data_IF_681820622656
#
_entry.id   IF_681820622656
#
_cell.length_a   1.000
_cell.length_b   1.000
_cell.length_c   1.000
_cell.angle_alpha   90.00
_cell.angle_beta   90.00
_cell.angle_gamma   90.00
#
_symmetry.space_group_name_H-M   'P 1'
#
loop_
_entity.id
_entity.type
_entity.pdbx_description
1 polymer ?
#
# COMPACT_ATOMS: atom_id res chain seq x y z
N UNK A 1 9.01 4.86 -25.03
CA UNK A 1 7.50 5.18 -24.56
C UNK A 1 7.33 4.15 -23.27
N UNK A 2 6.77 5.00 -22.35
CA UNK A 2 6.76 4.50 -20.95
C UNK A 2 5.85 3.40 -20.90
N UNK A 3 5.88 2.11 -20.39
CA UNK A 3 5.08 1.11 -19.91
C UNK A 3 4.39 1.14 -18.49
N UNK A 4 3.56 2.42 -18.18
CA UNK A 4 2.69 2.32 -16.89
C UNK A 4 2.46 1.05 -16.00
N UNK A 5 1.88 0.15 -16.61
CA UNK A 5 1.93 -0.75 -16.27
C UNK A 5 3.36 -1.49 -15.68
N UNK A 6 4.02 -1.62 -16.27
CA UNK A 6 5.52 -2.32 -15.78
C UNK A 6 6.22 -1.14 -14.65
N UNK A 7 6.17 0.31 -14.83
CA UNK A 7 6.55 1.17 -13.82
C UNK A 7 5.55 1.02 -12.60
N UNK A 8 4.41 0.38 -12.38
CA UNK A 8 3.61 0.42 -11.40
C UNK A 8 4.20 -1.05 -11.24
N UNK A 9 3.96 -1.65 -11.33
CA UNK A 9 4.28 -3.26 -10.94
C UNK A 9 6.18 -3.24 -10.18
N UNK A 10 7.24 -2.64 -10.86
CA UNK A 10 8.12 -2.16 -10.30
C UNK A 10 8.48 -1.35 -8.89
N UNK A 11 7.34 -0.27 -8.81
CA UNK A 11 7.27 0.66 -7.85
C UNK A 11 6.47 -0.16 -6.93
N UNK A 12 5.23 -1.54 -6.87
CA UNK A 12 5.32 -2.19 -5.94
C UNK A 12 6.07 -2.91 -5.19
N UNK A 13 6.95 -3.90 -6.19
CA UNK A 13 8.36 -4.12 -5.80
C UNK A 13 8.91 -3.92 -4.67
N UNK A 14 9.38 -2.45 -4.76
CA UNK A 14 10.30 -1.22 -3.94
C UNK A 14 9.19 -1.30 -2.72
N UNK A 15 7.94 -0.76 -2.98
CA UNK A 15 7.48 -0.41 -1.65
C UNK A 15 7.42 -2.05 -0.78
N UNK A 16 7.14 -3.01 -1.43
CA UNK A 16 6.94 -4.04 -0.64
C UNK A 16 8.64 -4.33 0.53
N UNK A 17 9.57 -3.78 -0.40
CA UNK A 17 11.10 -3.91 0.18
C UNK A 17 11.15 -2.97 1.11
N UNK A 18 10.75 -1.97 1.01
CA UNK A 18 10.86 -0.76 2.07
C UNK A 18 10.07 -1.10 3.40
N UNK A 19 8.51 -1.37 2.91
CA UNK A 19 7.79 -1.75 4.20
C UNK A 19 8.39 -2.78 4.71
N UNK A 20 9.04 -4.33 4.16
CA UNK A 20 9.86 -5.23 5.12
C UNK A 20 10.72 -4.79 6.16
N UNK A 21 11.29 -3.39 5.48
CA UNK A 21 12.47 -3.05 6.27
C UNK A 21 11.58 -1.81 7.69
N UNK A 22 10.33 -2.04 7.97
CA UNK A 22 9.73 -1.12 8.64
C UNK A 22 9.88 0.42 8.54
N UNK A 23 10.14 0.92 7.20
CA UNK A 23 10.39 2.30 7.46
C UNK A 23 9.21 3.21 6.57
N UNK A 24 8.35 3.25 7.73
CA UNK A 24 7.42 3.94 7.47
C UNK A 24 7.29 5.60 6.67
N UNK A 25 8.30 6.48 7.05
CA UNK A 25 8.51 7.17 6.22
C UNK A 25 8.95 6.93 4.79
N UNK A 26 9.85 6.14 4.67
CA UNK A 26 10.67 5.43 3.11
C UNK A 26 8.73 4.51 2.59
N UNK A 27 8.26 3.91 3.02
CA UNK A 27 6.89 4.15 2.33
C UNK A 27 5.90 5.06 2.59
N UNK A 28 5.84 6.03 3.18
CA UNK A 28 5.16 7.06 2.84
C UNK A 28 5.31 8.32 1.65
N UNK A 29 6.53 8.02 1.38
CA UNK A 29 7.13 8.69 0.48
C UNK A 29 6.84 8.18 -1.34
N UNK A 30 6.36 7.25 -1.34
CA UNK A 30 5.81 6.54 -2.44
C UNK A 30 4.56 7.76 -3.17
N UNK A 31 3.96 8.21 -1.73
CA UNK A 31 2.40 8.94 -1.99
C UNK A 31 2.91 10.20 -2.34
N UNK A 32 1.59 10.85 -2.87
CA UNK A 32 1.93 12.29 -3.70
C UNK A 32 2.06 13.09 -2.41
N UNK A 33 2.28 14.29 -2.67
CA UNK A 33 2.08 15.30 -0.64
C UNK A 33 1.18 15.52 -0.19
N UNK A 34 -0.41 15.31 -1.15
CA UNK A 34 -1.33 15.28 -0.33
C UNK A 34 -2.36 14.17 -0.95
N UNK A 35 -2.00 13.06 -0.87
CA UNK A 35 -2.29 11.57 -1.21
C UNK A 35 -3.58 11.38 -0.49
N UNK A 36 -4.39 10.34 -0.53
CA UNK A 36 -5.48 9.98 0.45
C UNK A 36 -5.05 8.57 0.41
N UNK A 37 -5.33 8.11 2.06
CA UNK A 37 -5.00 7.01 2.49
C UNK A 37 -6.64 6.07 3.16
N UNK A 38 -7.22 5.57 2.38
CA UNK A 38 -8.65 4.94 3.12
C UNK A 38 -8.47 3.64 3.62
N UNK A 39 -8.16 3.29 4.58
CA UNK A 39 -8.21 2.16 5.07
C UNK A 39 -9.34 1.28 5.86
N UNK A 40 -9.32 0.04 6.14
CA UNK A 40 -10.80 -0.44 6.09
C UNK A 40 -10.92 -0.26 7.94
N UNK A 41 -12.33 0.37 7.73
CA UNK A 41 -13.05 0.48 9.28
C UNK A 41 -12.04 1.51 10.11
N UNK A 42 -11.74 2.79 9.22
CA UNK A 42 -11.18 3.85 10.23
C UNK A 42 -11.67 5.13 8.71
N UNK A 43 -11.68 6.25 9.51
CA UNK A 43 -11.72 7.60 8.17
C UNK A 43 -10.24 7.43 7.30
N UNK A 44 -10.72 8.45 6.47
CA UNK A 44 -10.05 8.63 4.96
C UNK A 44 -8.72 9.79 6.24
N UNK A 45 -7.38 9.37 5.58
CA UNK A 45 -6.27 10.10 6.12
C UNK A 45 -5.79 11.60 4.81
N UNK A 46 -5.14 12.06 4.97
CA UNK A 46 -4.67 12.66 3.98
C UNK A 46 -3.21 13.43 4.06
N UNK A 47 -1.73 13.00 2.98
CA UNK A 47 -0.75 13.98 3.81
C UNK A 47 0.40 12.88 4.19
N UNK A 48 1.43 13.63 3.76
CA UNK A 48 2.69 12.65 3.95
C UNK A 48 3.05 12.58 5.93
N UNK A 49 2.80 12.98 6.49
CA UNK A 49 2.52 13.05 7.87
C UNK A 49 1.46 11.76 8.54
N UNK A 50 0.08 12.23 7.98
CA UNK A 50 -0.91 11.16 8.54
C UNK A 50 -0.74 9.90 8.24
N UNK A 51 -0.17 9.74 6.67
CA UNK A 51 0.28 8.59 5.93
C UNK A 51 1.21 7.62 6.86
N UNK A 52 2.36 8.75 7.10
CA UNK A 52 3.68 7.67 8.35
C UNK A 52 2.90 7.43 9.40
N UNK A 53 2.23 8.04 9.50
CA UNK A 53 1.58 7.38 11.75
C UNK A 53 0.74 6.62 11.19
N UNK A 54 0.11 6.27 9.91
CA UNK A 54 -0.56 5.14 9.79
C UNK A 54 0.07 3.85 9.72
N UNK A 55 0.93 4.18 8.77
CA UNK A 55 2.34 2.76 8.77
C UNK A 55 2.72 2.72 9.93
N UNK A 56 3.29 3.60 10.62
CA UNK A 56 3.99 3.36 11.75
C UNK A 56 3.23 2.30 12.62
N UNK A 57 1.90 2.99 13.16
CA UNK A 57 1.16 2.50 13.94
C UNK A 57 0.75 0.51 13.42
N UNK A 58 0.69 0.52 12.07
CA UNK A 58 0.35 -0.78 11.52
C UNK A 58 1.64 -1.65 11.44
N UNK A 59 2.57 -1.12 11.41
CA UNK A 59 3.97 -1.86 11.45
C UNK A 59 4.65 -2.19 13.57
N UNK A 60 3.75 -1.63 14.02
CA UNK A 60 4.07 -1.68 15.38
C UNK A 60 3.25 -2.74 15.86
N UNK A 61 2.00 -2.70 15.44
CA UNK A 61 1.11 -3.71 15.72
C UNK A 61 1.21 -4.95 14.79
N UNK A 62 2.55 -5.49 14.51
CA UNK A 62 2.59 -6.40 14.38
C UNK A 62 2.76 -6.86 12.91
N UNK A 63 2.43 -5.64 11.64
CA UNK A 63 2.09 -6.03 10.06
C UNK A 63 3.91 -6.04 9.86
N UNK A 64 4.32 -6.77 9.14
CA UNK A 64 5.90 -7.24 8.97
C UNK A 64 6.17 -7.13 7.44
N UNK A 65 5.32 -7.73 6.63
CA UNK A 65 5.28 -7.51 5.08
C UNK A 65 4.19 -7.26 4.26
N UNK A 66 4.22 -6.77 2.85
CA UNK A 66 2.99 -6.22 2.53
C UNK A 66 3.68 -6.76 0.97
N UNK A 67 3.07 -7.79 0.52
CA UNK A 67 3.25 -7.83 -0.87
C UNK A 67 2.18 -7.47 -1.86
N UNK A 68 2.22 -6.96 -2.65
CA UNK A 68 1.48 -6.30 -3.68
C UNK A 68 1.00 -6.86 -4.93
N UNK A 69 0.00 -7.42 -5.68
CA UNK A 69 0.00 -7.86 -6.95
C UNK A 69 -0.61 -7.56 -7.72
N UNK A 70 -0.47 -6.72 -9.09
CA UNK A 70 -1.17 -5.59 -10.13
C UNK A 70 -2.10 -6.84 -10.72
N UNK A 71 -3.03 -6.58 -11.13
CA UNK A 71 -4.31 -7.15 -11.74
C UNK A 71 -4.53 -6.50 -12.78
N UNK A 72 -4.33 -5.67 -12.54
CA UNK A 72 -5.14 -4.56 -13.85
C UNK A 72 -4.63 -2.83 -13.51
N UNK A 73 -4.22 -2.26 -14.88
CA UNK A 73 -3.38 -1.14 -15.25
C UNK A 73 -4.25 -0.30 -16.13
N UNK A 74 -5.13 0.52 -15.77
CA UNK A 74 -6.11 1.94 -17.00
C UNK A 74 -5.32 3.32 -16.70
N UNK A 75 -5.00 3.39 -17.66
CA UNK A 75 -4.52 4.80 -18.23
C UNK A 75 -5.27 5.67 -19.33
N UNK A 76 -5.46 7.05 -18.99
CA UNK A 76 -6.06 7.44 -20.72
C UNK A 76 -5.02 8.05 -21.58
N UNK A 77 -3.52 7.81 -21.01
CA UNK A 77 -2.55 8.63 -21.89
C UNK A 77 -2.12 9.76 -21.15
N UNK A 78 -2.78 10.36 -19.96
CA UNK A 78 -2.24 11.59 -19.29
C UNK A 78 -1.31 11.58 -17.78
N UNK A 79 -2.01 12.12 -16.97
CA UNK A 79 -0.84 12.11 -15.85
C UNK A 79 -1.66 10.83 -14.39
N UNK A 80 -2.74 9.94 -14.99
CA UNK A 80 -2.84 9.56 -13.78
C UNK A 80 -3.58 7.84 -14.27
N UNK A 81 -3.24 7.02 -14.01
CA UNK A 81 -3.62 5.71 -14.05
C UNK A 81 -4.67 4.86 -12.92
N UNK A 82 -5.11 4.25 -13.48
CA UNK A 82 -6.16 2.95 -12.04
C UNK A 82 -5.25 1.99 -12.11
N UNK A 83 -5.09 1.55 -10.34
CA UNK A 83 -4.58 0.20 -10.51
C UNK A 83 -5.62 -0.68 -9.92
N UNK A 84 -5.67 -1.69 -10.28
CA UNK A 84 -6.96 -2.72 -9.68
C UNK A 84 -5.81 -4.06 -8.81
N UNK A 85 -5.22 -4.22 -7.91
CA UNK A 85 -4.27 -4.91 -7.19
C UNK A 85 -5.10 -6.44 -6.55
N UNK A 86 -3.82 -7.06 -5.78
CA UNK A 86 -4.39 -7.90 -4.68
C UNK A 86 -3.41 -7.75 -4.07
N UNK A 87 -3.50 -8.14 -2.28
CA UNK A 87 -2.66 -7.60 -1.15
C UNK A 87 -2.62 -9.18 -0.45
N UNK A 88 -1.20 -9.01 0.16
CA UNK A 88 -1.16 -10.16 1.35
C UNK A 88 -0.47 -9.58 2.14
N UNK A 89 -0.93 -9.35 3.52
CA UNK A 89 -0.13 -8.57 4.20
C UNK A 89 0.71 -9.81 5.55
N UNK A 90 2.16 -9.95 5.76
CA UNK A 90 2.03 -10.76 6.34
C UNK A 90 2.58 -10.21 8.10
N UNK A 91 1.86 -10.76 9.39
CA UNK A 91 1.23 -9.94 10.92
C UNK A 91 2.10 -11.34 11.93
N UNK A 92 2.64 -11.00 12.79
CA UNK A 92 3.14 -11.34 13.92
C UNK A 92 1.72 -11.83 14.29
N UNK A 93 2.24 -13.27 14.96
CA UNK A 93 0.85 -13.69 16.18
C UNK A 93 1.15 -12.38 17.04
N UNK A 94 0.16 -11.67 18.04
CA UNK A 94 -0.01 -10.84 18.70
C UNK A 94 0.81 -11.45 20.32
N UNK A 95 1.11 -12.73 20.85
CA UNK A 95 1.95 -12.86 21.96
C UNK A 95 3.19 -13.36 21.52
N UNK A 96 3.34 -13.09 20.66
CA UNK A 96 5.15 -13.21 20.04
C UNK A 96 5.30 -14.75 19.93
N UNK A 97 4.44 -15.63 19.81
CA UNK A 97 4.58 -17.42 19.58
C UNK A 97 4.73 -17.78 17.99
N UNK A 98 5.74 -17.11 17.41
CA UNK A 98 6.38 -17.35 16.11
C UNK A 98 5.32 -17.76 15.19
N UNK A 99 4.04 -17.88 15.55
CA UNK A 99 3.10 -17.87 14.18
C UNK A 99 2.46 -16.99 13.45
N UNK A 100 3.25 -17.14 12.00
CA UNK A 100 2.86 -15.85 11.43
C UNK A 100 1.40 -16.03 10.78
N UNK A 101 0.42 -15.12 10.64
CA UNK A 101 -0.64 -14.98 9.85
C UNK A 101 -0.65 -13.97 8.55
N UNK A 102 -1.16 -15.13 7.89
CA UNK A 102 -1.87 -13.79 6.22
C UNK A 102 -3.12 -13.18 6.81
N UNK A 103 -3.08 -11.93 5.85
CA UNK A 103 -4.10 -11.44 5.36
C UNK A 103 -4.25 -11.29 3.99
N UNK A 104 -5.07 -11.63 3.31
CA UNK A 104 -5.17 -11.17 1.55
C UNK A 104 -6.90 -10.02 1.52
N UNK A 105 -6.37 -9.46 0.71
CA UNK A 105 -7.12 -8.52 0.22
C UNK A 105 -7.22 -8.02 -1.27
N UNK A 106 -7.82 -6.98 -1.33
CA UNK A 106 -7.86 -6.01 -2.81
C UNK A 106 -8.10 -4.61 -2.71
N UNK A 107 -7.00 -4.15 -3.48
CA UNK A 107 -7.14 -2.66 -3.49
C UNK A 107 -7.52 -1.95 -4.75
N UNK A 108 -7.84 -0.73 -4.74
CA UNK A 108 -7.73 0.32 -6.02
C UNK A 108 -6.87 1.43 -5.89
N UNK A 109 -5.80 1.80 -6.30
CA UNK A 109 -5.10 2.95 -6.23
C UNK A 109 -4.59 3.61 -7.21
N UNK A 110 -5.06 5.08 -7.55
CA UNK A 110 -5.48 6.52 -8.10
C UNK A 110 -3.70 6.38 -8.43
N UNK A 111 -3.16 6.40 -9.31
CA UNK A 111 -1.63 6.70 -9.41
C UNK A 111 -1.52 8.01 -10.13
N UNK A 112 -0.58 9.19 -9.72
CA UNK A 112 -0.39 10.21 -10.64
C UNK A 112 1.11 10.21 -10.78
N UNK A 113 1.24 10.62 -12.30
CA UNK A 113 2.61 11.16 -12.22
C UNK A 113 3.07 12.30 -11.83
N UNK A 114 3.85 12.66 -10.90
CA UNK A 114 4.28 13.72 -10.16
C UNK A 114 5.43 14.22 -10.73
N UNK A 115 5.70 14.67 -11.51
CA UNK A 115 6.69 15.62 -12.02
C UNK A 115 8.04 14.39 -12.81
N UNK A 116 7.14 13.62 -13.13
CA UNK A 116 8.19 12.26 -14.15
C UNK A 116 7.91 11.03 -13.23
N UNK A 117 7.43 11.09 -12.01
CA UNK A 117 7.26 10.04 -10.71
C UNK A 117 6.23 9.61 -11.15
N UNK A 118 5.87 8.05 -10.84
CA UNK A 118 4.48 7.77 -10.77
C UNK A 118 4.40 7.81 -9.27
N UNK A 119 3.45 8.34 -8.30
CA UNK A 119 3.14 7.86 -7.02
C UNK A 119 1.80 7.56 -6.65
N UNK A 120 1.24 7.03 -5.54
CA UNK A 120 0.29 6.85 -5.20
C UNK A 120 -0.50 7.86 -4.81
N UNK A 121 -1.87 8.10 -5.65
CA UNK A 121 -2.18 9.39 -5.06
C UNK A 121 -3.71 9.25 -4.33
N UNK A 122 -4.57 8.22 -4.46
CA UNK A 122 -5.54 7.66 -3.35
C UNK A 122 -5.57 6.01 -3.52
N UNK A 123 -5.81 5.76 -2.12
CA UNK A 123 -5.37 4.17 -1.88
C UNK A 123 -6.10 3.84 -1.14
N UNK A 124 -7.06 3.11 -1.56
CA UNK A 124 -8.15 2.29 -0.50
C UNK A 124 -8.50 0.18 -1.06
N UNK A 125 -8.14 0.02 -0.03
CA UNK A 125 -8.45 -1.52 0.27
C UNK A 125 -9.17 -1.79 1.60
N UNK A 126 -9.65 -3.57 1.15
CA UNK A 126 -10.27 -3.68 2.16
C UNK A 126 -9.89 -5.82 2.33
N UNK A 127 -9.96 -6.36 2.98
CA UNK A 127 -9.63 -7.59 3.46
C UNK A 127 -10.84 -8.34 3.03
N UNK A 128 -10.34 -9.73 2.23
CA UNK A 128 -11.39 -10.59 1.95
C UNK A 128 -11.86 -11.44 3.52
N UNK A 129 -11.54 -10.87 3.78
CA UNK A 129 -12.07 -12.23 5.61
C UNK A 129 -11.72 -10.97 6.78
N UNK A 130 -12.49 -11.37 7.47
CA UNK A 130 -12.02 -10.70 8.89
C UNK A 130 -11.08 -10.74 9.14
N UNK A 131 -10.72 -9.68 9.69
CA UNK A 131 -9.37 -9.91 10.77
C UNK A 131 -9.32 -10.80 11.82
N UNK A 132 -8.49 -11.92 11.76
CA UNK A 132 -8.37 -13.36 12.89
C UNK A 132 -7.83 -12.68 14.04
N UNK A 133 -8.83 -12.99 15.01
CA UNK A 133 -8.89 -12.67 16.71
C UNK A 133 -7.83 -13.88 16.89
N UNK A 134 -6.76 -12.98 17.89
CA UNK A 134 -5.49 -13.70 18.72
C UNK A 134 -6.39 -14.59 19.47
#
# INVERSE_FOLDING_TARGET
>A
MEDVREVIKNTNLKFAEIFGRGDASGVAAFYTADARLMPPGAPALQGAEAITAFWQGAMKMGIKTATLETIDVETSGGDLATEIGRFTLGMEAPDGGGERVEQTGKYIVLWKNDGGTWKLHADIWNADAPTPRG
#
